data_IF_805565714075
#
_entry.id   IF_805565714075
#
_cell.length_a   1.000
_cell.length_b   1.000
_cell.length_c   1.000
_cell.angle_alpha   90.00
_cell.angle_beta   90.00
_cell.angle_gamma   90.00
#
_symmetry.space_group_name_H-M   'P 1'
#
loop_
_entity.id
_entity.type
_entity.pdbx_description
1 polymer ?
#
# COMPACT_ATOMS: atom_id res chain seq x y z
N UNK A 1 25.53 1.63 2.40
CA UNK A 1 26.21 0.00 3.96
C UNK A 1 25.23 0.02 4.55
N UNK A 2 25.29 -0.54 5.46
CA UNK A 2 23.77 -1.25 6.23
C UNK A 2 23.96 -0.84 7.51
N UNK A 3 25.01 0.34 8.03
CA UNK A 3 25.06 0.97 8.98
C UNK A 3 24.42 2.69 7.96
N UNK A 4 24.55 2.94 7.16
CA UNK A 4 23.49 4.30 6.44
C UNK A 4 22.05 4.02 6.35
N UNK A 5 21.65 2.63 6.57
CA UNK A 5 20.29 2.30 6.61
C UNK A 5 19.53 1.99 7.92
N UNK A 6 20.56 1.74 8.55
CA UNK A 6 20.13 1.69 10.01
C UNK A 6 19.66 2.79 10.92
N UNK A 7 20.73 3.99 10.54
CA UNK A 7 20.58 5.46 11.07
C UNK A 7 21.26 5.14 12.58
N UNK A 8 21.62 4.09 13.29
CA UNK A 8 22.45 4.24 14.32
C UNK A 8 23.99 3.41 14.14
N UNK A 9 24.50 4.70 14.97
CA UNK A 9 26.29 4.81 14.70
C UNK A 9 26.62 3.39 15.80
N UNK A 10 25.80 2.75 16.69
CA UNK A 10 26.31 1.80 18.00
C UNK A 10 25.94 0.22 16.98
N UNK A 11 25.69 -0.08 15.85
CA UNK A 11 26.24 -1.64 15.56
C UNK A 11 27.48 -1.88 15.61
N UNK A 12 27.65 -2.91 16.72
CA UNK A 12 29.15 -3.14 16.65
C UNK A 12 29.36 -4.15 15.50
N UNK A 13 30.87 -4.32 15.64
CA UNK A 13 31.33 -5.38 14.08
C UNK A 13 30.90 -6.80 14.36
N UNK A 14 30.66 -7.26 15.37
CA UNK A 14 29.57 -8.52 15.88
C UNK A 14 28.39 -8.68 15.49
N UNK A 15 27.35 -7.49 15.72
CA UNK A 15 25.85 -7.57 14.54
C UNK A 15 26.00 -7.75 13.02
N UNK A 16 27.06 -6.49 12.55
CA UNK A 16 27.23 -6.51 11.38
C UNK A 16 28.21 -7.95 10.73
N UNK A 17 28.48 -8.90 10.95
CA UNK A 17 29.25 -9.88 10.89
C UNK A 17 27.89 -10.85 11.48
N UNK A 18 27.24 -10.82 11.92
CA UNK A 18 25.46 -11.92 11.40
C UNK A 18 25.05 -11.76 10.21
N UNK A 19 24.79 -10.44 10.14
CA UNK A 19 24.66 -10.35 9.12
C UNK A 19 24.98 -10.69 7.53
N UNK A 20 26.45 -10.89 7.86
CA UNK A 20 27.31 -11.45 6.72
C UNK A 20 27.05 -12.91 6.49
N UNK A 21 26.91 -13.26 7.47
CA UNK A 21 26.50 -14.87 7.52
C UNK A 21 25.50 -15.23 6.90
N UNK A 22 24.27 -14.23 7.18
CA UNK A 22 22.54 -14.56 6.22
C UNK A 22 23.58 -15.21 4.96
N UNK A 23 23.12 -16.34 4.20
CA UNK A 23 23.57 -16.94 2.88
C UNK A 23 22.47 -17.47 2.54
N UNK A 24 21.28 -17.48 2.90
CA UNK A 24 20.10 -17.49 2.44
C UNK A 24 18.74 -16.90 3.45
N UNK A 25 18.28 -16.38 2.10
CA UNK A 25 17.10 -15.26 2.75
C UNK A 25 15.89 -16.23 2.52
N UNK A 26 14.82 -16.09 3.25
CA UNK A 26 13.69 -16.98 3.45
C UNK A 26 12.93 -16.47 2.48
N UNK A 27 12.15 -16.84 1.93
CA UNK A 27 11.42 -16.23 0.89
C UNK A 27 9.79 -16.60 1.14
N UNK A 28 8.99 -15.30 1.01
CA UNK A 28 7.66 -15.08 1.58
C UNK A 28 6.38 -15.87 1.17
N UNK A 29 6.21 -16.65 1.83
CA UNK A 29 5.08 -17.47 0.67
C UNK A 29 3.89 -16.81 0.29
N UNK A 30 3.86 -17.16 -0.92
CA UNK A 30 2.76 -16.64 -1.53
C UNK A 30 1.44 -16.99 -1.39
N UNK A 31 0.47 -16.51 -0.61
CA UNK A 31 -0.78 -17.14 -0.50
C UNK A 31 -1.37 -17.62 -1.36
N UNK A 32 -1.86 -19.27 -1.07
CA UNK A 32 -2.60 -19.76 -2.26
C UNK A 32 -4.14 -19.76 -2.52
N UNK A 33 -4.94 -19.11 -1.67
CA UNK A 33 -6.12 -18.13 -1.24
C UNK A 33 -6.33 -16.61 -2.07
N UNK A 34 -6.12 -16.52 -3.19
CA UNK A 34 -6.30 -15.29 -3.94
C UNK A 34 -7.28 -14.33 -3.37
N UNK A 35 -8.62 -15.33 -2.92
CA UNK A 35 -9.78 -14.57 -2.57
C UNK A 35 -9.94 -13.71 -1.08
N UNK A 36 -8.92 -14.70 -0.33
CA UNK A 36 -8.80 -14.23 1.13
C UNK A 36 -8.04 -12.84 1.07
N UNK A 37 -6.90 -13.32 0.44
CA UNK A 37 -5.43 -11.98 0.08
C UNK A 37 -6.43 -10.38 -0.04
N UNK A 38 -7.19 -10.79 -1.77
CA UNK A 38 -7.92 -9.63 -1.88
C UNK A 38 -8.74 -9.32 -0.98
N UNK A 39 -9.45 -9.46 0.14
CA UNK A 39 -10.61 -9.29 1.22
C UNK A 39 -9.50 -8.31 1.95
N UNK A 40 -8.59 -9.01 2.34
CA UNK A 40 -7.52 -8.56 3.35
C UNK A 40 -7.07 -7.17 2.93
N UNK A 41 -6.21 -7.03 2.03
CA UNK A 41 -5.53 -5.41 1.05
C UNK A 41 -6.79 -4.71 0.96
N UNK A 42 -7.72 -4.98 0.27
CA UNK A 42 -8.85 -4.21 -0.03
C UNK A 42 -9.44 -3.35 1.31
N UNK A 43 -9.40 -4.25 2.38
CA UNK A 43 -9.75 -4.07 3.65
C UNK A 43 -8.75 -2.58 4.71
N UNK A 44 -7.74 -3.31 4.05
CA UNK A 44 -6.58 -2.72 5.06
C UNK A 44 -6.26 -1.13 3.88
N UNK A 45 -6.96 -1.28 2.46
CA UNK A 45 -6.26 -0.29 1.62
C UNK A 45 -6.72 1.54 2.34
N UNK A 46 -5.80 2.10 2.56
CA UNK A 46 -5.80 3.71 2.94
C UNK A 46 -6.37 4.57 1.99
N UNK A 47 -6.43 4.22 1.16
CA UNK A 47 -7.26 5.39 0.03
C UNK A 47 -8.98 4.88 0.24
N UNK A 48 -9.35 3.35 0.14
CA UNK A 48 -10.60 3.02 0.19
C UNK A 48 -11.37 3.38 1.79
N UNK A 49 -10.46 3.21 2.79
CA UNK A 49 -10.92 3.79 4.00
C UNK A 49 -11.41 5.49 4.09
N UNK A 50 -10.45 5.94 3.80
CA UNK A 50 -10.60 7.46 3.44
C UNK A 50 -11.83 7.90 2.69
N UNK A 51 -11.72 7.59 1.18
CA UNK A 51 -13.28 7.93 0.42
C UNK A 51 -14.49 6.94 1.40
N UNK A 52 -14.87 5.73 1.81
CA UNK A 52 -15.51 5.50 2.81
C UNK A 52 -15.81 6.41 3.89
N UNK A 53 -15.17 7.21 4.56
CA UNK A 53 -15.62 8.21 5.16
C UNK A 53 -15.68 9.57 5.17
N UNK A 54 -15.07 9.90 3.70
CA UNK A 54 -15.72 10.89 3.16
C UNK A 54 -17.37 10.40 2.50
N UNK A 55 -17.54 9.58 1.93
CA UNK A 55 -19.17 9.31 1.48
C UNK A 55 -19.59 9.26 2.67
N UNK A 56 -19.25 8.50 3.71
CA UNK A 56 -20.15 8.77 4.88
C UNK A 56 -20.52 10.03 5.45
N UNK A 57 -19.18 11.44 5.50
CA UNK A 57 -19.59 12.67 5.39
C UNK A 57 -20.56 13.08 4.52
N UNK A 58 -20.17 12.94 3.46
CA UNK A 58 -21.25 13.55 2.57
C UNK A 58 -22.34 13.02 2.57
N UNK A 59 -23.00 11.78 2.94
CA UNK A 59 -24.36 11.25 3.15
C UNK A 59 -24.55 12.07 4.48
N UNK A 60 -24.23 12.47 5.16
CA UNK A 60 -24.49 13.16 6.48
C UNK A 60 -24.77 14.60 6.13
N UNK A 61 -24.03 14.85 5.01
CA UNK A 61 -24.00 16.84 4.37
C UNK A 61 -25.07 16.85 3.66
N UNK A 62 -25.55 15.95 3.18
CA UNK A 62 -27.18 16.10 2.53
C UNK A 62 -28.70 15.93 3.73
N UNK A 63 -28.23 15.20 4.73
CA UNK A 63 -29.15 15.43 5.88
C UNK A 63 -29.48 16.95 6.42
N UNK A 64 -27.98 17.50 7.04
CA UNK A 64 -27.52 18.60 7.10
C UNK A 64 -28.36 19.75 6.44
N UNK A 65 -27.98 19.40 4.61
CA UNK A 65 -28.54 20.36 4.06
C UNK A 65 -29.75 20.36 4.28
N UNK A 66 -31.03 19.30 4.05
CA UNK A 66 -31.84 19.30 4.30
C UNK A 66 -32.88 20.29 5.33
N UNK A 67 -32.10 19.97 6.55
CA UNK A 67 -32.29 20.46 7.91
C UNK A 67 -32.82 22.22 7.61
N UNK A 68 -31.67 22.86 6.20
CA UNK A 68 -31.42 24.14 6.14
C UNK A 68 -32.33 24.64 5.93
N UNK A 69 -33.83 24.30 5.37
CA UNK A 69 -34.84 24.42 5.35
C UNK A 69 -35.94 24.80 6.51
N UNK A 70 -35.15 24.47 7.69
CA UNK A 70 -35.90 24.77 8.96
C UNK A 70 -35.77 26.40 9.41
N UNK A 71 -36.90 26.65 10.06
CA UNK A 71 -36.92 28.25 10.04
C UNK A 71 -35.84 28.46 11.31
N UNK A 72 -34.58 29.59 11.48
CA UNK A 72 -34.02 29.87 12.74
C UNK A 72 -34.83 30.96 13.76
N UNK A 73 -34.69 29.98 14.86
CA UNK A 73 -35.39 31.04 16.47
C UNK A 73 -34.20 31.57 16.78
N UNK A 74 -34.32 32.51 16.85
CA UNK A 74 -33.36 33.45 17.72
C UNK A 74 -33.71 34.15 18.78
N UNK A 75 -33.19 33.76 20.46
CA UNK A 75 -33.81 34.10 21.68
C UNK A 75 -32.52 34.88 21.87
N UNK A 76 -32.38 36.36 22.19
CA UNK A 76 -31.88 37.20 22.52
C UNK A 76 -32.12 38.62 23.48
N UNK A 77 -30.94 38.64 24.79
CA UNK A 77 -31.51 39.57 25.50
C UNK A 77 -30.43 40.74 25.24
N UNK A 78 -31.42 41.85 25.17
CA UNK A 78 -30.36 43.00 24.51
C UNK A 78 -30.83 44.31 25.98
N UNK A 79 -29.42 44.41 25.99
CA UNK A 79 -29.66 45.79 27.09
C UNK A 79 -28.55 46.94 26.55
N UNK A 80 -29.70 48.04 26.07
CA UNK A 80 -28.94 49.10 25.79
C UNK A 80 -29.19 50.04 26.49
N UNK A 81 -28.12 50.81 26.89
CA UNK A 81 -27.92 51.96 27.70
C UNK A 81 -28.08 53.41 26.90
N UNK A 82 -29.30 54.16 26.67
CA UNK A 82 -29.28 55.30 25.51
C UNK A 82 -29.67 56.24 26.73
N UNK A 83 -28.76 57.88 26.73
CA UNK A 83 -29.54 59.05 27.37
C UNK A 83 -29.42 58.37 29.19
N UNK A 84 -28.53 57.51 29.62
CA UNK A 84 -28.22 56.80 31.54
C UNK A 84 -29.26 56.44 32.06
N UNK A 85 -30.35 55.77 31.17
CA UNK A 85 -31.63 54.92 31.30
C UNK A 85 -31.22 53.65 30.73
N UNK A 86 -31.20 52.24 32.09
CA UNK A 86 -30.95 50.82 30.54
C UNK A 86 -32.24 50.71 30.58
N UNK A 87 -32.48 50.02 29.57
CA UNK A 87 -33.32 49.50 28.59
C UNK A 87 -33.32 47.99 28.85
N UNK A 88 -34.00 47.23 29.01
CA UNK A 88 -33.48 45.81 29.10
C UNK A 88 -34.76 45.25 28.02
N UNK A 89 -34.45 44.73 26.82
CA UNK A 89 -35.36 43.87 26.68
C UNK A 89 -34.98 42.14 26.31
N UNK A 90 -36.16 41.50 26.06
CA UNK A 90 -35.85 40.16 25.17
C UNK A 90 -36.22 40.52 23.41
N UNK A 91 -35.20 39.97 22.80
CA UNK A 91 -35.58 40.10 21.30
C UNK A 91 -35.62 38.32 21.16
N UNK A 92 -36.70 38.48 20.09
CA UNK A 92 -37.54 37.01 19.70
C UNK A 92 -37.44 37.23 17.83
N UNK A 93 -35.96 36.43 17.16
CA UNK A 93 -36.09 36.53 15.96
C UNK A 93 -36.95 35.25 14.74
N UNK A 94 -37.05 35.61 14.26
CA UNK A 94 -37.84 33.87 13.31
C UNK A 94 -37.14 34.38 11.95
N UNK A 95 -36.47 33.68 11.57
CA UNK A 95 -35.67 33.64 10.10
C UNK A 95 -36.02 32.66 8.98
N UNK A 96 -36.33 32.96 8.27
CA UNK A 96 -37.27 31.86 6.88
C UNK A 96 -35.59 31.51 5.84
N UNK A 97 -35.41 30.90 5.44
CA UNK A 97 -33.94 30.70 4.68
C UNK A 97 -35.06 30.64 3.31
N UNK A 98 -35.27 31.62 2.69
CA UNK A 98 -36.57 31.40 1.23
C UNK A 98 -35.54 30.61 0.07
N UNK A 99 -34.55 31.40 0.02
CA UNK A 99 -33.77 31.23 -1.62
C UNK A 99 -32.41 30.25 -1.50
N UNK A 100 -31.94 30.71 0.15
CA UNK A 100 -30.37 30.29 0.49
C UNK A 100 -29.90 28.59 0.30
N UNK A 101 -31.29 28.33 0.14
CA UNK A 101 -31.06 26.68 0.47
C UNK A 101 -31.44 25.55 -0.44
N UNK A 102 -31.71 26.20 -2.31
CA UNK A 102 -32.66 26.14 -3.08
C UNK A 102 -31.81 24.73 -4.04
N UNK A 103 -30.44 24.57 -3.87
CA UNK A 103 -29.76 23.96 -4.31
C UNK A 103 -28.68 23.19 -3.72
N UNK A 104 -28.32 23.55 -2.55
CA UNK A 104 -27.82 22.69 -1.80
C UNK A 104 -27.92 21.41 -1.35
N UNK A 105 -28.95 20.84 -1.31
CA UNK A 105 -29.00 19.51 -1.81
C UNK A 105 -29.32 18.79 -2.50
N UNK A 106 -29.32 19.49 -3.79
CA UNK A 106 -28.80 19.00 -5.10
C UNK A 106 -27.14 18.74 -5.51
N UNK A 107 -26.66 19.67 -4.93
CA UNK A 107 -25.35 19.92 -4.73
C UNK A 107 -24.79 18.30 -4.10
N UNK A 108 -25.26 18.61 -2.54
CA UNK A 108 -24.64 17.67 -1.28
C UNK A 108 -25.18 15.81 -2.37
N UNK A 109 -26.12 16.18 -3.02
CA UNK A 109 -26.28 14.97 -3.64
C UNK A 109 -25.53 14.37 -4.74
N UNK A 110 -25.09 15.32 -5.50
CA UNK A 110 -24.03 14.91 -6.79
C UNK A 110 -23.06 14.68 -5.58
N UNK A 111 -22.62 15.49 -4.86
CA UNK A 111 -21.35 15.13 -4.01
C UNK A 111 -21.21 13.96 -3.43
N UNK A 112 -22.49 13.46 -2.85
CA UNK A 112 -21.85 11.96 -2.34
C UNK A 112 -22.07 10.97 -3.30
N UNK A 113 -22.33 11.20 -5.03
CA UNK A 113 -22.71 10.24 -5.81
C UNK A 113 -21.27 10.53 -6.48
N UNK A 114 -20.74 11.60 -6.55
CA UNK A 114 -19.39 11.57 -7.51
C UNK A 114 -17.95 10.74 -6.28
N UNK A 115 -18.38 10.75 -4.93
CA UNK A 115 -17.52 10.11 -3.84
C UNK A 115 -17.62 8.64 -3.96
N UNK A 116 -19.12 7.87 -4.04
CA UNK A 116 -19.46 6.54 -4.26
C UNK A 116 -18.85 6.44 -5.64
N UNK A 117 -18.91 6.83 -6.58
CA UNK A 117 -18.17 6.47 -8.16
C UNK A 117 -16.43 6.55 -7.88
N UNK A 118 -15.96 7.29 -7.23
CA UNK A 118 -14.92 7.27 -6.85
C UNK A 118 -14.10 6.50 -6.08
N UNK A 119 -15.06 5.65 -5.22
CA UNK A 119 -14.75 4.92 -4.24
C UNK A 119 -14.76 3.51 -4.83
N UNK A 120 -15.92 3.15 -6.07
CA UNK A 120 -15.78 2.24 -7.28
C UNK A 120 -14.46 1.97 -7.89
N UNK A 121 -14.24 3.40 -8.74
CA UNK A 121 -13.59 2.96 -9.53
C UNK A 121 -11.70 3.15 -8.18
N UNK A 122 -11.48 3.48 -7.58
CA UNK A 122 -10.29 3.02 -6.57
C UNK A 122 -10.26 1.72 -6.19
N UNK A 123 -11.51 0.97 -6.17
CA UNK A 123 -11.72 -0.18 -5.72
C UNK A 123 -11.25 -0.98 -6.47
N UNK A 124 -11.92 -0.97 -8.05
CA UNK A 124 -11.08 -1.36 -9.47
C UNK A 124 -9.80 -1.96 -9.28
N UNK A 125 -9.53 -0.50 -9.38
CA UNK A 125 -8.00 -0.20 -9.28
C UNK A 125 -6.95 -0.99 -8.20
N UNK A 126 -7.07 -0.79 -7.22
CA UNK A 126 -6.41 -1.35 -6.42
C UNK A 126 -6.71 -3.00 -6.29
N UNK A 127 -7.84 -3.55 -6.80
CA UNK A 127 -8.05 -4.95 -7.16
C UNK A 127 -7.18 -5.23 -8.82
N UNK A 128 -7.62 -4.56 -9.39
CA UNK A 128 -6.17 -4.64 -10.75
C UNK A 128 -4.95 -4.62 -10.43
N UNK A 129 -4.31 -3.39 -9.65
CA UNK A 129 -3.24 -3.36 -9.15
C UNK A 129 -2.81 -4.67 -8.19
N UNK A 130 -3.28 -5.54 -7.53
CA UNK A 130 -3.40 -6.43 -6.70
C UNK A 130 -3.28 -7.59 -7.79
N UNK A 131 -4.07 -8.19 -8.63
CA UNK A 131 -3.79 -9.48 -9.73
C UNK A 131 -3.02 -9.35 -10.01
N UNK A 132 -2.69 -7.94 -10.44
CA UNK A 132 -1.09 -8.07 -11.26
C UNK A 132 0.01 -8.47 -10.64
N UNK A 133 -0.14 -7.72 -9.44
CA UNK A 133 1.46 -8.09 -8.75
C UNK A 133 1.26 -9.39 -8.29
N UNK A 134 -0.06 -10.34 -7.80
CA UNK A 134 -0.09 -11.56 -7.79
C UNK A 134 0.25 -12.50 -8.84
N UNK A 135 0.01 -12.28 -9.78
CA UNK A 135 0.20 -12.94 -10.89
C UNK A 135 1.92 -12.92 -11.00
N UNK A 136 2.37 -11.61 -11.32
CA UNK A 136 4.12 -11.12 -10.78
C UNK A 136 4.95 -12.16 -10.10
N UNK A 137 4.20 -12.45 -8.65
CA UNK A 137 4.76 -13.34 -7.59
C UNK A 137 4.53 -14.85 -8.18
N UNK A 138 3.34 -15.26 -8.65
CA UNK A 138 3.41 -16.54 -9.28
C UNK A 138 4.41 -17.08 -10.13
N UNK A 139 4.58 -15.87 -11.32
CA UNK A 139 5.68 -16.36 -12.11
C UNK A 139 7.25 -16.43 -11.66
N UNK A 140 7.77 -15.32 -10.87
CA UNK A 140 9.06 -15.43 -10.59
C UNK A 140 9.27 -16.46 -9.28
N UNK A 141 7.91 -16.83 -8.47
CA UNK A 141 8.15 -18.18 -7.93
C UNK A 141 8.46 -19.04 -8.62
N UNK A 142 7.80 -19.36 -10.17
CA UNK A 142 8.11 -20.43 -10.71
C UNK A 142 9.17 -20.41 -11.43
N UNK A 143 9.75 -19.78 -11.81
CA UNK A 143 11.03 -19.16 -12.07
C UNK A 143 11.97 -19.42 -11.32
N UNK A 144 11.98 -18.90 -10.04
CA UNK A 144 12.82 -19.48 -8.81
C UNK A 144 13.21 -20.58 -8.55
N UNK A 145 11.97 -21.28 -8.60
CA UNK A 145 11.88 -22.78 -8.21
C UNK A 145 12.68 -23.48 -9.47
N UNK A 146 12.52 -23.36 -11.02
CA UNK A 146 12.77 -23.94 -12.26
C UNK A 146 14.47 -23.66 -11.93
N UNK A 147 14.84 -22.26 -11.44
CA UNK A 147 16.66 -21.89 -11.14
C UNK A 147 17.22 -23.02 -9.83
N UNK A 148 16.32 -23.18 -9.07
CA UNK A 148 16.76 -23.62 -7.76
C UNK A 148 16.78 -25.40 -8.01
N UNK A 149 15.85 -25.77 -8.62
CA UNK A 149 16.30 -27.42 -9.20
C UNK A 149 17.28 -27.58 -10.45
N UNK A 150 17.23 -26.55 -10.98
CA UNK A 150 18.56 -26.49 -12.34
C UNK A 150 19.78 -26.94 -11.23
N UNK A 151 19.91 -26.18 -10.76
CA UNK A 151 21.23 -26.04 -9.46
C UNK A 151 21.30 -27.07 -8.57
N UNK A 152 20.00 -27.52 -8.14
CA UNK A 152 20.22 -28.60 -7.21
C UNK A 152 20.79 -30.24 -8.18
N UNK A 153 20.78 -30.19 -9.12
CA UNK A 153 20.92 -31.34 -10.20
C UNK A 153 22.92 -31.09 -10.60
N UNK A 154 22.93 -29.81 -10.95
CA UNK A 154 24.47 -29.84 -11.26
C UNK A 154 25.52 -29.63 -10.38
N UNK A 155 26.12 -30.96 -9.82
CA UNK A 155 27.13 -31.11 -8.67
C UNK A 155 29.08 -30.29 -9.05
N UNK A 156 28.40 -29.19 -9.55
CA UNK A 156 29.23 -28.05 -9.71
C UNK A 156 30.47 -27.60 -10.30
N UNK A 157 30.59 -26.96 -9.01
CA UNK A 157 32.67 -26.23 -9.07
C UNK A 157 33.11 -27.29 -8.80
N UNK A 158 33.55 -28.50 -8.16
CA UNK A 158 34.19 -29.38 -7.80
C UNK A 158 34.38 -30.33 -9.16
N UNK A 159 33.36 -30.65 -9.62
CA UNK A 159 33.41 -31.65 -10.74
C UNK A 159 34.09 -30.73 -12.49
N UNK A 160 33.61 -29.76 -12.12
CA UNK A 160 34.50 -28.94 -13.20
C UNK A 160 35.89 -29.22 -12.82
N UNK A 161 36.48 -29.03 -11.50
CA UNK A 161 37.66 -28.64 -11.21
C UNK A 161 38.09 -30.13 -11.53
N UNK A 162 37.80 -31.14 -11.66
CA UNK A 162 37.70 -32.56 -11.05
C UNK A 162 38.34 -32.64 -12.88
N UNK A 163 37.37 -32.34 -13.94
CA UNK A 163 37.56 -32.53 -15.28
C UNK A 163 38.67 -31.49 -15.99
N UNK A 164 38.65 -30.81 -15.54
CA UNK A 164 39.93 -29.47 -15.53
C UNK A 164 41.50 -30.12 -14.76
N UNK A 165 41.69 -31.19 -14.18
CA UNK A 165 42.51 -31.74 -13.16
C UNK A 165 43.05 -32.95 -13.92
N UNK A 166 42.14 -33.83 -14.48
CA UNK A 166 41.75 -34.60 -15.09
C UNK A 166 42.25 -34.32 -16.88
N UNK A 167 42.77 -33.27 -17.22
CA UNK A 167 42.55 -32.88 -18.56
C UNK A 167 41.78 -33.15 -19.42
N UNK A 168 40.15 -33.36 -18.67
CA UNK A 168 38.90 -33.88 -20.02
C UNK A 168 38.55 -32.25 -19.86
N UNK A 169 38.76 -31.25 -20.17
CA UNK A 169 38.20 -30.03 -20.37
C UNK A 169 39.35 -28.84 -19.91
N UNK A 170 39.83 -28.27 -21.39
CA UNK A 170 40.80 -27.29 -21.07
C UNK A 170 40.17 -26.06 -20.43
N UNK A 171 41.38 -25.32 -19.77
CA UNK A 171 41.15 -24.18 -19.40
C UNK A 171 40.25 -22.70 -19.56
N UNK A 172 40.46 -22.72 -20.82
CA UNK A 172 39.28 -21.80 -21.38
C UNK A 172 37.69 -22.64 -20.91
N UNK A 173 38.07 -23.69 -21.47
CA UNK A 173 36.34 -24.16 -21.05
C UNK A 173 36.10 -24.31 -19.33
N UNK A 174 36.90 -24.39 -18.88
CA UNK A 174 36.37 -24.69 -17.25
C UNK A 174 35.96 -22.66 -16.78
N UNK A 175 36.85 -21.92 -17.24
CA UNK A 175 36.77 -20.48 -17.43
C UNK A 175 35.00 -20.17 -17.77
N UNK A 176 34.67 -20.42 -18.54
CA UNK A 176 33.03 -20.44 -19.53
C UNK A 176 32.53 -20.88 -18.87
N UNK A 177 32.51 -21.88 -18.46
CA UNK A 177 31.71 -22.92 -17.63
C UNK A 177 31.16 -22.32 -15.95
N UNK A 178 31.85 -21.48 -15.56
CA UNK A 178 32.72 -21.08 -13.75
C UNK A 178 32.25 -19.57 -14.38
N UNK A 179 31.88 -18.97 -15.47
CA UNK A 179 31.61 -17.72 -15.74
C UNK A 179 29.76 -18.08 -15.97
N UNK A 180 29.58 -18.70 -16.70
CA UNK A 180 28.27 -19.42 -16.85
C UNK A 180 27.07 -19.79 -15.01
N UNK A 181 27.97 -20.09 -14.37
CA UNK A 181 27.58 -20.95 -13.45
C UNK A 181 27.53 -19.61 -12.71
N UNK A 182 28.12 -18.83 -12.33
CA UNK A 182 27.92 -17.47 -11.48
C UNK A 182 26.85 -16.53 -12.06
N UNK A 183 27.08 -16.44 -13.25
CA UNK A 183 25.46 -15.04 -14.11
C UNK A 183 24.43 -16.21 -13.64
N UNK A 184 24.32 -17.35 -13.64
CA UNK A 184 23.10 -18.08 -13.41
C UNK A 184 23.23 -17.80 -12.08
N UNK A 185 23.71 -17.66 -11.04
CA UNK A 185 23.72 -17.72 -9.32
C UNK A 185 23.49 -16.22 -9.43
N UNK A 186 23.73 -15.12 -10.01
CA UNK A 186 23.21 -13.80 -9.77
C UNK A 186 21.89 -13.68 -10.50
N UNK A 187 21.85 -14.29 -11.72
CA UNK A 187 20.23 -14.05 -11.87
C UNK A 187 19.37 -14.72 -11.12
N UNK A 188 19.07 -15.93 -10.54
CA UNK A 188 18.61 -16.06 -9.25
C UNK A 188 18.11 -15.35 -8.05
N UNK A 189 19.66 -14.71 -7.98
CA UNK A 189 19.58 -13.80 -6.53
C UNK A 189 18.60 -12.15 -7.26
N UNK A 190 18.78 -11.97 -8.47
CA UNK A 190 17.78 -10.88 -8.83
C UNK A 190 16.23 -11.00 -9.20
N UNK A 191 16.38 -12.55 -9.41
CA UNK A 191 14.06 -12.81 -9.54
C UNK A 191 13.96 -13.05 -7.57
N UNK A 192 14.88 -13.16 -6.88
CA UNK A 192 14.73 -13.42 -5.35
C UNK A 192 14.57 -11.91 -4.99
N UNK A 193 15.20 -11.11 -4.73
CA UNK A 193 14.69 -9.75 -4.71
C UNK A 193 14.10 -9.31 -5.16
N UNK A 194 13.43 -9.53 -6.91
CA UNK A 194 12.12 -8.90 -7.67
C UNK A 194 10.85 -9.49 -6.87
N UNK A 195 11.19 -11.22 -6.66
CA UNK A 195 9.81 -11.50 -5.80
C UNK A 195 9.52 -10.84 -4.42
N UNK A 196 10.45 -10.39 -3.81
CA UNK A 196 10.64 -9.72 -2.26
C UNK A 196 9.90 -8.85 -2.48
N UNK A 197 10.11 -7.81 -3.32
CA UNK A 197 9.80 -6.49 -3.68
C UNK A 197 8.51 -6.55 -4.12
N UNK A 198 8.19 -7.36 -4.68
CA UNK A 198 6.88 -7.70 -5.52
C UNK A 198 5.35 -7.74 -3.95
N UNK A 199 6.65 -8.93 -3.45
CA UNK A 199 5.77 -9.26 -1.92
C UNK A 199 5.65 -8.52 -0.93
N UNK A 200 6.52 -7.29 -1.52
CA UNK A 200 6.28 -6.19 -0.15
C UNK A 200 5.22 -4.77 -0.91
N UNK A 201 4.85 -5.16 -1.71
CA UNK A 201 4.63 -4.47 -2.70
C UNK A 201 2.54 -4.55 -1.83
N UNK A 202 2.67 -6.15 -2.35
CA UNK A 202 1.19 -6.70 -1.84
C UNK A 202 0.67 -6.44 -0.23
N UNK A 203 1.55 -6.47 0.86
CA UNK A 203 1.79 -6.45 2.28
C UNK A 203 1.61 -4.84 2.39
N UNK A 204 2.11 -4.19 1.63
CA UNK A 204 2.24 -2.37 1.82
C UNK A 204 1.62 -2.18 2.53
N UNK A 205 -0.07 -2.59 2.50
CA UNK A 205 -1.19 -1.90 3.57
C UNK A 205 -1.46 -2.46 5.00
N UNK A 206 -0.35 -3.70 4.96
CA UNK A 206 -0.72 -4.13 6.63
C UNK A 206 0.46 -3.57 6.94
N UNK A 207 1.68 -2.60 6.42
CA UNK A 207 2.96 -2.22 7.36
C UNK A 207 2.53 -0.90 7.73
#
# INVERSE_FOLDING_TARGET
SLLALNGDQSLQDNELSSFRSINDYPLPLLPTNYEQLRSEVLAADQTLLSLSSESAAARKQISASKQGWLPKLELGYRRNTESGTPFNGVVVGFSFPLFENRNKVKIAKAQSLNLDYQKENAAFQAEAALAKLYSEAQSLQTSIQEYREAFSSQQDLALLKQALTGGQISVIEYFVEVSVIYQSKQNLLQLENQYQKVMAQIYKSRL
#
